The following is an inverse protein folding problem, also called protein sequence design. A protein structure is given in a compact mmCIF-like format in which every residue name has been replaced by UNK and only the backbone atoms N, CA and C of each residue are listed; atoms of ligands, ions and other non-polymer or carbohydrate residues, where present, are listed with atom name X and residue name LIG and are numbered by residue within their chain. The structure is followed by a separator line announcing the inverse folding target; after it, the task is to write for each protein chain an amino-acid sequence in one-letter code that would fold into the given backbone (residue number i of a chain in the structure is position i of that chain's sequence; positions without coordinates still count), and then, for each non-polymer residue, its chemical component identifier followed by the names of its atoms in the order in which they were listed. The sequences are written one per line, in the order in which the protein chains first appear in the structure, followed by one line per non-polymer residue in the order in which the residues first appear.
data_IF_409099734214
#
_entry.id   IF_409099734214
#
_cell.length_a   1.000
_cell.length_b   1.000
_cell.length_c   1.000
_cell.angle_alpha   90.00
_cell.angle_beta   90.00
_cell.angle_gamma   90.00
#
_symmetry.space_group_name_H-M   'P 1'
#
loop_
_entity.id
_entity.type
_entity.pdbx_description
1 polymer ?
#
# COMPACT_ATOMS: atom_id res chain seq x y z
N UNK A 1 -16.05 0.27 9.69
CA UNK A 1 -17.12 -0.20 10.73
C UNK A 1 -16.54 -1.96 10.50
N UNK A 2 -16.66 -2.38 11.37
CA UNK A 2 -16.72 -3.71 11.77
C UNK A 2 -18.36 -4.57 11.71
N UNK A 3 -18.04 -5.84 11.25
CA UNK A 3 -19.52 -6.48 11.31
C UNK A 3 -19.14 -7.81 11.72
N UNK A 4 -20.47 -8.19 12.70
CA UNK A 4 -20.90 -8.84 13.46
C UNK A 4 -20.92 -10.52 12.37
N UNK A 5 -20.06 -11.30 12.97
CA UNK A 5 -19.38 -12.55 12.30
C UNK A 5 -21.21 -14.06 12.95
N UNK A 6 -20.74 -14.09 14.14
CA UNK A 6 -21.16 -14.93 15.12
C UNK A 6 -21.82 -14.04 16.37
N UNK A 7 -22.61 -14.67 16.69
CA UNK A 7 -23.18 -14.04 17.95
C UNK A 7 -24.04 -12.69 17.44
N UNK A 8 -24.04 -12.05 18.55
CA UNK A 8 -24.88 -10.75 18.59
C UNK A 8 -24.34 -9.62 19.46
N UNK A 9 -24.36 -8.20 18.87
CA UNK A 9 -23.53 -7.34 19.66
C UNK A 9 -24.84 -6.74 20.45
N UNK A 10 -25.45 -7.32 20.44
CA UNK A 10 -26.68 -6.90 21.59
C UNK A 10 -27.00 -8.27 22.85
N UNK A 11 -27.40 -8.23 23.62
CA UNK A 11 -27.63 -8.85 24.94
C UNK A 11 -28.84 -8.51 26.04
N UNK A 12 -29.67 -9.40 26.46
CA UNK A 12 -30.84 -8.84 27.27
C UNK A 12 -30.92 -10.17 28.08
N UNK A 13 -31.10 -9.63 29.09
CA UNK A 13 -31.80 -10.68 30.60
C UNK A 13 -32.22 -10.15 31.30
N UNK A 14 -33.02 -10.77 32.59
CA UNK A 14 -33.78 -10.41 33.52
C UNK A 14 -32.14 -10.76 34.48
N UNK A 15 -31.76 -9.93 35.53
CA UNK A 15 -31.02 -10.11 36.58
C UNK A 15 -31.72 -9.99 37.97
N UNK A 16 -31.16 -10.88 39.11
CA UNK A 16 -31.06 -10.99 40.43
C UNK A 16 -30.44 -9.68 40.94
N UNK A 17 -30.96 -9.52 42.36
CA UNK A 17 -29.46 -8.95 42.93
C UNK A 17 -28.44 -9.79 43.07
N UNK A 18 -27.52 -9.00 42.82
CA UNK A 18 -25.90 -9.58 42.84
C UNK A 18 -25.67 -11.02 41.95
N UNK A 19 -26.61 -10.65 40.68
CA UNK A 19 -26.85 -11.75 39.78
C UNK A 19 -25.31 -11.31 38.33
N UNK A 20 -24.90 -11.78 37.89
CA UNK A 20 -24.38 -10.76 36.35
C UNK A 20 -24.24 -11.93 35.57
N UNK A 21 -24.45 -10.99 34.66
CA UNK A 21 -24.63 -12.01 33.05
C UNK A 21 -23.22 -11.49 32.33
N UNK A 22 -22.67 -12.79 31.29
CA UNK A 22 -21.51 -11.82 30.25
C UNK A 22 -22.19 -12.84 29.10
N UNK A 23 -21.82 -11.99 27.73
CA UNK A 23 -22.02 -12.46 26.27
C UNK A 23 -20.45 -12.12 25.71
N UNK A 24 -20.97 -12.67 24.24
CA UNK A 24 -19.59 -12.81 23.42
C UNK A 24 -19.95 -12.87 22.58
N UNK A 25 -19.63 -11.68 21.42
CA UNK A 25 -19.69 -12.12 20.02
C UNK A 25 -18.34 -12.40 19.08
N UNK A 26 -18.28 -12.17 17.85
CA UNK A 26 -17.17 -12.59 16.76
C UNK A 26 -17.64 -11.53 15.92
N UNK A 27 -16.35 -10.60 15.95
CA UNK A 27 -16.89 -9.47 14.53
C UNK A 27 -15.69 -9.98 13.31
N UNK A 28 -16.08 -9.95 12.14
CA UNK A 28 -15.26 -9.87 11.14
C UNK A 28 -13.99 -9.16 10.86
N UNK A 29 -12.96 -9.01 11.49
CA UNK A 29 -11.88 -8.41 11.62
C UNK A 29 -11.20 -7.70 9.94
N UNK A 30 -11.65 -6.22 9.50
CA UNK A 30 -11.54 -5.35 9.02
C UNK A 30 -9.81 -4.50 8.91
N UNK A 31 -9.46 -4.54 8.08
CA UNK A 31 -7.52 -3.92 7.68
C UNK A 31 -8.23 -2.14 9.07
N UNK A 32 -7.27 -1.50 9.80
CA UNK A 32 -7.74 -0.18 10.24
C UNK A 32 -7.50 -0.44 11.72
N UNK A 33 -7.27 0.88 12.62
CA UNK A 33 -7.90 1.18 13.62
C UNK A 33 -9.59 0.79 14.05
N UNK A 34 -9.66 0.23 14.94
CA UNK A 34 -11.14 0.11 15.02
C UNK A 34 -11.72 0.10 16.73
N UNK A 35 -12.01 2.24 16.86
CA UNK A 35 -11.99 2.02 18.46
C UNK A 35 -13.67 1.76 18.72
N UNK A 36 -14.13 1.27 19.48
CA UNK A 36 -15.83 0.85 20.03
C UNK A 36 -16.00 2.33 20.50
N UNK A 37 -17.55 2.41 20.46
CA UNK A 37 -18.04 3.21 21.19
C UNK A 37 -18.42 2.83 22.42
N UNK A 38 -18.80 3.86 23.70
CA UNK A 38 -18.90 3.09 24.96
C UNK A 38 -20.52 2.49 24.88
N UNK A 39 -20.54 1.44 25.54
CA UNK A 39 -21.25 0.42 25.52
C UNK A 39 -23.15 0.83 26.07
N UNK A 40 -23.50 0.96 25.59
CA UNK A 40 -25.46 1.25 26.19
C UNK A 40 -25.58 -0.07 26.74
N UNK A 41 -26.15 0.65 28.51
CA UNK A 41 -27.11 -0.04 29.16
C UNK A 41 -28.55 0.28 29.64
N UNK A 42 -29.35 -0.51 29.11
CA UNK A 42 -30.66 -0.20 29.93
C UNK A 42 -31.33 -1.10 30.62
N UNK A 43 -31.33 -0.56 32.23
CA UNK A 43 -32.13 -0.95 32.94
C UNK A 43 -33.09 -0.80 33.14
N UNK A 44 -34.74 -1.85 33.03
CA UNK A 44 -35.77 -1.48 32.74
C UNK A 44 -36.22 -2.13 33.78
N UNK A 45 -37.26 -2.25 34.76
CA UNK A 45 -38.24 -2.26 36.04
C UNK A 45 -39.24 -3.57 35.67
N UNK A 46 -39.23 -4.52 36.24
CA UNK A 46 -39.96 -5.75 36.37
C UNK A 46 -41.44 -5.48 35.67
N UNK A 47 -42.16 -3.85 35.19
CA UNK A 47 -43.35 -3.84 34.82
C UNK A 47 -42.95 -3.01 33.45
N UNK A 48 -41.69 -2.78 33.33
CA UNK A 48 -41.47 -2.27 32.01
C UNK A 48 -41.44 -0.76 32.11
N UNK A 49 -42.22 0.32 32.75
CA UNK A 49 -42.72 0.88 33.30
C UNK A 49 -41.73 2.04 33.58
N UNK A 50 -40.30 2.00 34.04
CA UNK A 50 -39.18 2.87 33.92
C UNK A 50 -37.81 2.07 33.02
N UNK A 51 -37.00 3.12 32.36
CA UNK A 51 -36.05 2.30 31.79
C UNK A 51 -34.92 3.73 32.23
N UNK A 52 -33.90 3.37 32.71
CA UNK A 52 -32.33 3.89 32.87
C UNK A 52 -31.60 3.25 31.78
N UNK A 53 -31.34 4.38 30.92
CA UNK A 53 -30.20 4.46 30.39
C UNK A 53 -29.13 4.82 30.82
N UNK A 54 -27.82 4.14 30.46
CA UNK A 54 -26.51 4.74 31.06
C UNK A 54 -25.67 3.95 29.83
N UNK A 55 -24.32 4.50 29.91
CA UNK A 55 -23.25 3.93 28.78
C UNK A 55 -21.86 4.10 30.12
N UNK A 56 -21.20 2.49 29.38
CA UNK A 56 -19.98 2.27 30.21
C UNK A 56 -18.79 2.72 29.03
N UNK A 57 -17.84 3.20 29.18
CA UNK A 57 -16.68 3.61 28.34
C UNK A 57 -15.72 2.33 29.19
N UNK A 58 -15.29 1.31 28.41
CA UNK A 58 -14.24 -0.09 28.19
C UNK A 58 -13.66 0.79 26.99
N UNK A 59 -11.85 1.22 27.19
CA UNK A 59 -11.31 1.84 25.96
C UNK A 59 -10.92 0.24 25.52
N UNK A 60 -11.85 0.08 24.23
CA UNK A 60 -11.35 -1.25 23.59
C UNK A 60 -10.95 -0.43 21.91
N UNK A 61 -9.63 -0.75 21.52
CA UNK A 61 -9.14 -0.53 20.20
C UNK A 61 -8.75 -1.76 19.75
N UNK A 62 -9.36 -2.19 18.53
CA UNK A 62 -8.64 -3.31 17.88
C UNK A 62 -8.57 -2.88 16.64
N UNK A 63 -7.16 -2.99 16.69
CA UNK A 63 -5.95 -3.22 15.68
C UNK A 63 -5.91 -4.16 14.50
N UNK A 64 -6.27 -4.15 13.37
CA UNK A 64 -6.40 -5.27 12.85
C UNK A 64 -5.27 -5.09 11.67
N UNK A 65 -4.18 -5.37 11.37
CA UNK A 65 -3.08 -5.35 10.75
C UNK A 65 -2.52 -6.54 10.22
N UNK A 66 -3.15 -6.79 8.55
CA UNK A 66 -2.10 -7.79 8.25
C UNK A 66 -0.90 -7.44 7.63
N UNK A 67 0.21 -8.20 8.52
CA UNK A 67 1.69 -7.94 7.98
C UNK A 67 1.41 -8.64 6.34
N UNK A 68 2.15 -8.10 5.58
CA UNK A 68 2.77 -8.43 4.64
C UNK A 68 4.00 -9.03 5.03
N UNK A 69 4.62 -10.19 5.44
CA UNK A 69 5.57 -11.07 5.85
C UNK A 69 6.86 -11.40 4.92
N UNK A 70 6.49 -11.20 3.46
CA UNK A 70 7.34 -12.29 2.61
C UNK A 70 8.19 -11.36 1.22
N UNK A 71 7.37 -10.42 1.10
CA UNK A 71 6.98 -10.00 -0.16
C UNK A 71 8.10 -8.41 -0.32
N UNK A 72 9.76 -8.41 -0.61
CA UNK A 72 10.41 -7.40 -0.81
C UNK A 72 9.65 -6.47 -2.22
N UNK A 73 9.72 -4.99 -1.08
CA UNK A 73 9.33 -4.04 -2.54
C UNK A 73 9.82 -3.56 -3.81
N UNK A 74 11.31 -4.40 -3.97
CA UNK A 74 12.03 -4.19 -5.04
C UNK A 74 10.86 -5.42 -5.65
N UNK A 75 11.05 -6.11 -5.56
CA UNK A 75 9.94 -6.98 -6.67
C UNK A 75 8.83 -7.16 -7.07
N UNK A 76 7.59 -5.96 -5.94
CA UNK A 76 6.69 -5.33 -6.52
C UNK A 76 6.81 -4.69 -7.18
N UNK A 77 7.90 -3.51 -7.15
CA UNK A 77 8.18 -2.34 -7.86
C UNK A 77 8.67 -2.77 -9.39
N UNK A 78 9.63 -3.84 -9.64
CA UNK A 78 10.53 -4.13 -10.87
C UNK A 78 9.65 -5.36 -11.67
N UNK A 79 8.70 -5.52 -11.73
CA UNK A 79 7.73 -6.74 -11.91
C UNK A 79 7.90 -7.37 -13.55
N UNK A 80 8.15 -6.42 -14.17
CA UNK A 80 8.56 -6.43 -16.01
C UNK A 80 9.64 -7.26 -16.31
N UNK A 81 9.47 -8.46 -16.24
CA UNK A 81 10.48 -9.45 -17.48
C UNK A 81 10.76 -8.90 -18.83
N UNK A 82 12.12 -8.34 -18.56
CA UNK A 82 12.53 -7.59 -19.80
C UNK A 82 13.11 -6.21 -19.22
N UNK A 83 13.33 -5.84 -17.59
CA UNK A 83 14.44 -5.11 -16.77
C UNK A 83 15.03 -6.06 -16.27
N UNK A 84 15.62 -7.21 -17.20
CA UNK A 84 17.14 -8.29 -16.71
C UNK A 84 17.60 -5.97 -16.19
N UNK A 85 18.31 -6.58 -15.32
CA UNK A 85 19.58 -5.77 -14.54
C UNK A 85 20.61 -5.61 -16.15
N UNK A 86 20.54 -4.79 -17.28
CA UNK A 86 22.09 -5.04 -17.87
C UNK A 86 23.00 -4.88 -16.97
N UNK A 87 23.99 -5.89 -17.23
CA UNK A 87 24.95 -5.94 -16.63
C UNK A 87 25.86 -5.33 -17.75
N UNK A 88 25.78 -3.94 -17.40
CA UNK A 88 26.42 -2.98 -17.75
C UNK A 88 27.76 -2.92 -16.46
N UNK A 89 29.04 -3.97 -16.30
CA UNK A 89 29.94 -3.84 -15.46
C UNK A 89 30.27 -2.63 -14.85
N UNK A 90 30.00 -2.43 -13.89
CA UNK A 90 30.79 -0.94 -13.41
C UNK A 90 30.62 -1.40 -11.47
N UNK A 91 31.53 -1.43 -10.72
CA UNK A 91 32.47 -1.75 -9.69
C UNK A 91 31.31 -1.56 -8.92
N UNK A 92 31.01 -3.18 -7.91
CA UNK A 92 30.18 -2.63 -6.69
C UNK A 92 30.27 -3.92 -5.86
N UNK A 93 30.16 -3.81 -4.50
CA UNK A 93 30.64 -4.93 -3.61
C UNK A 93 29.46 -5.42 -2.84
N UNK A 94 28.86 -6.66 -3.36
CA UNK A 94 28.21 -7.82 -2.60
C UNK A 94 28.32 -9.13 -3.43
N UNK A 95 28.99 -9.92 -2.45
CA UNK A 95 29.03 -11.25 -3.20
C UNK A 95 27.73 -12.65 -2.95
N UNK A 96 27.55 -13.04 -4.75
CA UNK A 96 26.26 -13.48 -4.95
C UNK A 96 26.95 -14.73 -5.41
N UNK A 97 27.95 -15.26 -5.91
CA UNK A 97 28.56 -16.83 -6.54
C UNK A 97 29.62 -16.91 -6.73
N UNK A 98 30.16 -18.27 -6.57
CA UNK A 98 31.49 -18.49 -7.34
C UNK A 98 31.54 -19.14 -8.38
N UNK A 99 31.37 -19.17 -9.64
CA UNK A 99 31.55 -20.16 -10.57
C UNK A 99 32.78 -20.65 -11.20
N UNK A 100 33.11 -21.85 -11.55
CA UNK A 100 34.05 -21.72 -12.50
C UNK A 100 34.48 -20.67 -13.87
N UNK A 101 35.28 -20.58 -13.93
CA UNK A 101 35.77 -20.04 -15.13
C UNK A 101 35.28 -20.34 -16.57
N UNK A 102 35.02 -19.25 -17.19
CA UNK A 102 34.46 -19.59 -18.62
C UNK A 102 35.71 -18.22 -19.67
N UNK A 103 36.07 -19.05 -20.82
CA UNK A 103 36.69 -18.38 -21.94
C UNK A 103 36.04 -17.30 -22.31
N UNK A 104 36.36 -15.93 -22.30
CA UNK A 104 35.94 -14.69 -22.07
C UNK A 104 35.12 -13.72 -20.49
N UNK A 105 35.46 -14.39 -19.75
CA UNK A 105 35.07 -13.68 -18.61
C UNK A 105 36.43 -12.80 -18.04
N UNK A 106 36.27 -11.51 -18.06
CA UNK A 106 36.86 -10.67 -17.54
C UNK A 106 37.95 -10.80 -16.64
N UNK A 107 39.68 -10.79 -16.71
CA UNK A 107 40.29 -11.12 -16.10
C UNK A 107 40.50 -10.24 -14.38
N UNK A 108 40.10 -9.24 -13.99
CA UNK A 108 39.80 -8.47 -12.98
C UNK A 108 38.52 -9.00 -12.26
N UNK A 109 38.19 -10.12 -12.63
CA UNK A 109 36.82 -11.39 -11.82
C UNK A 109 37.60 -12.55 -11.47
N UNK A 110 38.97 -12.69 -11.75
CA UNK A 110 39.16 -14.38 -11.19
C UNK A 110 39.56 -13.81 -10.14
N UNK A 111 39.12 -15.23 -8.94
CA UNK A 111 40.11 -15.06 -8.02
C UNK A 111 41.42 -15.48 -7.66
N UNK A 112 42.01 -14.87 -8.19
CA UNK A 112 43.43 -14.91 -7.83
C UNK A 112 43.82 -15.69 -6.72
N UNK A 113 43.35 -15.19 -5.55
CA UNK A 113 43.58 -15.73 -4.30
C UNK A 113 43.14 -17.45 -4.23
N UNK A 114 42.23 -18.03 -4.44
CA UNK A 114 41.85 -18.77 -4.41
C UNK A 114 42.44 -19.90 -6.39
N UNK A 115 42.75 -19.41 -6.83
CA UNK A 115 43.32 -19.69 -8.12
C UNK A 115 45.01 -20.17 -7.51
N UNK A 116 45.65 -19.32 -6.51
CA UNK A 116 47.06 -19.45 -5.69
C UNK A 116 46.74 -20.70 -4.86
N UNK A 117 45.60 -21.08 -4.51
CA UNK A 117 45.54 -22.56 -3.52
C UNK A 117 45.55 -23.91 -4.41
N UNK A 118 44.06 -23.49 -5.12
CA UNK A 118 43.52 -24.44 -5.83
C UNK A 118 44.10 -25.18 -7.02
N UNK A 119 44.53 -23.67 -7.76
CA UNK A 119 44.33 -23.87 -9.17
C UNK A 119 43.59 -23.84 -10.07
N UNK A 120 42.92 -23.63 -9.78
CA UNK A 120 41.34 -23.94 -10.46
C UNK A 120 41.21 -22.01 -10.55
N UNK A 121 40.79 -22.15 -12.20
CA UNK A 121 40.37 -20.46 -12.05
C UNK A 121 38.76 -20.29 -11.72
N UNK A 122 38.53 -19.55 -11.13
CA UNK A 122 37.29 -19.19 -10.45
C UNK A 122 37.00 -17.77 -11.01
N UNK A 123 35.55 -17.38 -11.44
CA UNK A 123 35.10 -16.22 -11.46
C UNK A 123 33.82 -15.54 -10.57
N UNK A 124 34.36 -14.52 -9.99
CA UNK A 124 33.57 -13.71 -8.51
C UNK A 124 32.38 -13.03 -9.67
N UNK A 125 31.32 -13.32 -9.75
CA UNK A 125 29.79 -12.58 -9.88
C UNK A 125 29.45 -11.82 -9.15
N UNK A 126 29.72 -10.22 -9.46
CA UNK A 126 29.50 -8.82 -8.39
C UNK A 126 27.85 -8.48 -9.25
N UNK A 127 26.81 -8.60 -8.25
CA UNK A 127 24.95 -8.44 -8.21
C UNK A 127 25.54 -6.89 -8.05
N UNK A 128 25.23 -5.90 -9.07
CA UNK A 128 25.18 -4.47 -8.62
C UNK A 128 23.91 -4.38 -7.92
N UNK A 129 23.71 -4.10 -6.15
CA UNK A 129 22.69 -3.70 -5.84
C UNK A 129 22.66 -2.27 -5.91
N UNK A 130 22.30 -1.55 -6.70
CA UNK A 130 22.20 -0.37 -6.45
C UNK A 130 20.51 -0.74 -6.23
N UNK A 131 20.37 0.16 -4.80
CA UNK A 131 18.74 0.33 -4.37
C UNK A 131 18.35 1.12 -4.57
N UNK A 132 17.44 0.95 -5.48
CA UNK A 132 16.75 2.11 -6.40
C UNK A 132 15.84 2.76 -5.55
N UNK A 133 15.81 3.97 -4.88
CA UNK A 133 14.65 4.41 -3.92
C UNK A 133 13.30 3.86 -4.43
N UNK A 134 12.36 4.13 -3.71
CA UNK A 134 11.18 3.63 -3.63
C UNK A 134 10.08 4.58 -3.53
N UNK A 135 9.11 5.07 -3.70
CA UNK A 135 8.46 6.17 -4.11
C UNK A 135 7.69 5.28 -3.64
N UNK A 136 6.07 5.61 -2.50
CA UNK A 136 5.16 5.63 -2.30
C UNK A 136 4.38 6.70 -2.75
N UNK A 137 3.52 6.49 -4.18
CA UNK A 137 2.60 8.26 -4.24
C UNK A 137 1.01 7.53 -4.33
N UNK A 138 0.34 8.68 -3.08
CA UNK A 138 -0.92 8.20 -2.65
C UNK A 138 -1.75 9.28 -3.54
N UNK A 139 -2.77 8.86 -3.88
CA UNK A 139 -4.17 9.49 -5.15
C UNK A 139 -4.73 10.21 -4.51
N UNK A 140 -4.42 11.34 -3.44
CA UNK A 140 -5.57 11.65 -1.96
C UNK A 140 -6.50 13.12 -2.70
N UNK A 141 -6.52 12.94 -3.93
CA UNK A 141 -7.25 13.95 -5.01
C UNK A 141 -9.02 13.60 -4.49
N UNK A 142 -9.47 14.65 -4.18
CA UNK A 142 -11.12 14.82 -3.70
C UNK A 142 -11.95 13.92 -4.49
N UNK A 143 -11.48 13.44 -5.93
CA UNK A 143 -12.38 12.57 -6.84
C UNK A 143 -12.30 11.01 -6.28
N UNK A 144 -10.83 10.59 -5.67
CA UNK A 144 -10.77 9.32 -4.97
C UNK A 144 -11.28 9.26 -3.54
N UNK A 145 -11.93 10.14 -3.30
CA UNK A 145 -13.12 9.81 -2.01
C UNK A 145 -14.29 9.48 -2.36
N UNK A 146 -14.02 8.12 -3.02
CA UNK A 146 -15.25 6.97 -3.36
C UNK A 146 -15.38 5.92 -2.74
N UNK A 147 -16.62 5.20 -2.49
CA UNK A 147 -16.26 4.16 -1.95
C UNK A 147 -17.85 3.17 -2.34
N UNK A 148 -17.51 1.85 -2.14
CA UNK A 148 -18.60 0.74 -2.86
C UNK A 148 -20.02 1.25 -2.19
N UNK A 149 -19.64 1.54 -0.67
CA UNK A 149 -21.64 1.56 0.06
C UNK A 149 -21.11 3.02 0.98
N UNK A 150 -22.49 3.26 1.75
CA UNK A 150 -22.34 4.48 2.51
C UNK A 150 -21.30 3.97 3.71
N UNK A 151 -21.33 2.75 4.35
CA UNK A 151 -20.67 2.08 5.27
C UNK A 151 -19.16 1.74 4.87
N UNK A 152 -19.11 1.94 3.52
CA UNK A 152 -17.63 0.98 3.48
C UNK A 152 -16.54 2.29 3.75
N UNK A 153 -15.23 2.16 3.88
CA UNK A 153 -14.35 3.16 3.51
C UNK A 153 -14.31 3.63 2.27
N UNK A 154 -13.53 4.85 2.03
CA UNK A 154 -12.98 5.14 0.57
C UNK A 154 -11.57 4.95 0.35
N UNK A 155 -11.81 4.99 -1.15
CA UNK A 155 -10.02 4.15 -1.68
C UNK A 155 -9.19 5.13 -1.01
N UNK A 156 -9.14 6.32 -0.80
CA UNK A 156 -7.73 7.16 0.02
C UNK A 156 -7.74 6.40 1.51
N UNK A 157 -8.62 5.52 2.30
CA UNK A 157 -8.31 5.26 3.09
C UNK A 157 -7.55 4.17 2.70
N UNK A 158 -7.86 3.00 1.86
CA UNK A 158 -7.71 1.66 1.47
C UNK A 158 -6.10 2.06 1.21
N UNK A 159 -6.27 3.19 0.30
CA UNK A 159 -4.53 3.29 -0.44
C UNK A 159 -3.55 4.01 0.87
N UNK A 160 -4.36 4.69 1.65
CA UNK A 160 -3.53 5.27 3.06
C UNK A 160 -2.78 4.07 3.77
N UNK A 161 -4.03 2.64 3.79
CA UNK A 161 -3.78 1.53 4.38
C UNK A 161 -2.65 0.59 4.22
N UNK A 162 -2.60 0.68 2.80
CA UNK A 162 -1.82 -0.18 2.12
C UNK A 162 -0.13 0.52 1.70
N UNK A 163 -0.07 1.68 2.00
CA UNK A 163 0.98 2.83 2.00
C UNK A 163 1.68 2.13 3.49
N UNK A 164 0.66 2.06 4.31
CA UNK A 164 1.09 1.99 6.00
C UNK A 164 1.74 0.12 5.85
N UNK A 165 1.10 -0.51 5.51
CA UNK A 165 2.10 -2.06 5.33
C UNK A 165 2.86 -2.36 3.97
N UNK A 166 2.81 -1.33 2.83
CA UNK A 166 4.03 -1.51 1.85
C UNK A 166 5.56 -0.60 3.10
N UNK A 167 5.05 0.21 3.44
CA UNK A 167 5.91 1.06 4.81
C UNK A 167 6.55 -0.09 5.35
N UNK A 168 5.89 -0.99 6.32
CA UNK A 168 5.96 -1.79 7.28
C UNK A 168 7.44 -3.15 6.78
N UNK A 169 6.61 -3.44 5.59
CA UNK A 169 7.87 -3.79 4.30
C UNK A 169 9.21 -3.56 4.27
N UNK A 170 9.50 -2.25 4.22
CA UNK A 170 10.98 -1.55 3.72
C UNK A 170 11.91 -1.08 5.33
N UNK A 171 11.04 -1.00 6.23
CA UNK A 171 11.64 -1.12 7.54
C UNK A 171 12.13 -2.05 7.99
N UNK A 172 12.09 -3.05 7.38
CA UNK A 172 13.21 -4.14 7.44
C UNK A 172 14.20 -4.28 6.11
N UNK A 173 14.44 -3.48 5.12
CA UNK A 173 15.28 -3.34 3.91
C UNK A 173 16.15 -2.06 4.02
N UNK A 174 17.56 -1.53 3.81
CA UNK A 174 18.06 -0.82 4.08
C UNK A 174 17.69 -0.04 2.32
N UNK A 175 16.37 0.21 1.86
CA UNK A 175 15.84 -0.06 1.08
C UNK A 175 15.87 2.11 1.19
N UNK A 176 16.12 2.96 0.19
CA UNK A 176 15.78 4.15 0.52
C UNK A 176 14.27 4.42 -0.42
N UNK A 177 13.31 5.02 1.10
CA UNK A 177 11.73 5.34 0.77
C UNK A 177 11.67 7.02 0.53
N UNK A 178 10.54 7.07 0.05
CA UNK A 178 9.73 8.95 -0.04
C UNK A 178 8.34 8.47 0.06
N UNK A 179 8.10 9.54 0.18
CA UNK A 179 6.10 9.30 -0.12
C UNK A 179 6.43 11.05 -0.46
N UNK A 180 4.99 10.50 -1.76
CA UNK A 180 4.07 11.67 -2.27
C UNK A 180 2.98 11.51 -1.83
N UNK A 181 2.01 12.59 -2.06
CA UNK A 181 0.71 12.80 -1.76
C UNK A 181 0.24 13.47 -2.88
N UNK A 182 -0.54 13.19 -3.84
CA UNK A 182 -0.96 14.35 -4.59
C UNK A 182 -2.19 14.08 -4.45
N UNK A 183 -2.90 15.99 -4.18
CA UNK A 183 -3.94 16.15 -3.58
C UNK A 183 -4.02 17.65 -3.51
N UNK A 184 -4.94 18.84 -2.76
CA UNK A 184 -4.50 20.01 -3.14
C UNK A 184 -3.86 20.76 -2.61
N UNK A 185 -3.50 20.14 -1.80
CA UNK A 185 -1.34 20.55 -1.04
C UNK A 185 -0.68 18.91 -1.36
N UNK A 186 0.21 19.41 -2.01
CA UNK A 186 1.01 17.89 -2.61
C UNK A 186 2.06 17.86 -1.04
N UNK A 187 2.28 17.34 -0.69
CA UNK A 187 3.36 16.58 0.06
C UNK A 187 4.42 15.99 -0.38
N UNK A 188 5.55 16.24 -0.09
CA UNK A 188 6.87 15.42 -0.85
C UNK A 188 7.76 15.20 0.02
N UNK A 189 7.67 13.75 0.55
CA UNK A 189 9.15 13.90 1.66
C UNK A 189 9.60 12.30 0.59
N UNK A 190 11.12 13.37 0.62
CA UNK A 190 12.51 13.02 -0.45
C UNK A 190 12.83 11.34 0.16
N UNK A 191 12.98 10.21 -0.90
CA UNK A 191 13.75 8.91 -0.39
C UNK A 191 14.95 9.02 0.56
N UNK A 192 14.71 8.78 1.43
CA UNK A 192 15.89 8.41 2.74
C UNK A 192 15.74 6.77 3.21
N UNK A 193 16.40 6.87 4.32
CA UNK A 193 16.75 5.05 5.03
C UNK A 193 16.91 5.82 6.43
N UNK A 194 16.48 4.36 7.01
CA UNK A 194 16.57 4.50 8.45
C UNK A 194 15.03 4.39 9.36
N UNK A 195 15.04 3.96 10.49
CA UNK A 195 14.06 3.68 11.19
C UNK A 195 13.36 5.50 11.88
N UNK A 196 14.04 6.36 11.63
CA UNK A 196 13.68 7.50 11.90
C UNK A 196 13.29 8.44 10.55
N UNK A 197 13.48 7.83 9.53
CA UNK A 197 12.98 8.61 8.33
C UNK A 197 11.32 7.57 8.49
N UNK A 198 11.55 6.23 8.53
CA UNK A 198 10.50 5.39 8.74
C UNK A 198 9.20 5.93 9.93
N UNK A 199 9.90 6.40 10.99
CA UNK A 199 9.04 6.99 11.88
C UNK A 199 7.70 7.97 10.93
N UNK A 200 9.22 9.35 10.56
CA UNK A 200 8.37 10.50 9.97
C UNK A 200 7.31 9.80 8.31
N UNK A 201 7.77 8.93 7.56
CA UNK A 201 6.75 8.73 7.07
C UNK A 201 5.60 7.90 7.57
N UNK A 202 5.36 7.47 8.41
CA UNK A 202 4.10 6.71 9.02
C UNK A 202 3.63 8.21 9.87
N UNK A 203 3.85 8.87 10.47
CA UNK A 203 3.18 10.50 11.09
C UNK A 203 2.84 10.75 9.89
N UNK A 204 3.72 11.45 8.63
CA UNK A 204 2.89 11.71 7.73
C UNK A 204 1.45 10.84 7.10
N UNK A 205 1.51 9.72 7.01
CA UNK A 205 0.49 8.68 6.81
C UNK A 205 -0.59 9.11 7.37
N UNK A 206 -0.32 9.04 9.34
CA UNK A 206 -1.12 9.39 10.40
C UNK A 206 -1.94 10.58 10.04
N UNK A 207 -1.29 11.57 9.91
CA UNK A 207 -1.87 12.62 9.99
C UNK A 207 -2.47 13.17 8.96
N UNK A 208 -3.84 14.03 9.70
CA UNK A 208 -5.23 13.83 9.06
C UNK A 208 -5.33 15.01 8.15
N UNK A 209 -4.35 16.20 8.46
CA UNK A 209 -4.14 17.32 7.76
C UNK A 209 -3.75 17.40 6.65
N UNK A 210 -2.93 16.66 6.70
CA UNK A 210 -1.67 15.92 5.21
C UNK A 210 -2.59 14.82 4.42
N UNK A 211 -3.32 14.00 4.85
CA UNK A 211 -3.84 12.74 4.23
C UNK A 211 -5.20 12.91 5.02
N UNK A 212 -6.56 13.68 4.55
CA UNK A 212 -7.27 13.84 5.46
C UNK A 212 -8.40 12.91 5.02
N UNK A 213 -9.85 12.35 6.08
CA UNK A 213 -10.25 11.43 6.32
C UNK A 213 -11.88 11.83 5.34
N UNK A 214 -11.96 12.80 5.35
CA UNK A 214 -12.79 13.65 4.64
C UNK A 214 -12.81 13.86 3.13
N UNK A 215 -13.38 14.27 1.87
CA UNK A 215 -12.91 14.64 0.99
C UNK A 215 -12.10 16.26 0.90
N UNK A 216 -11.29 16.79 0.64
CA UNK A 216 -10.74 18.18 0.60
C UNK A 216 -11.90 18.99 0.24
N UNK A 217 -12.02 19.91 0.46
CA UNK A 217 -13.23 21.28 -0.02
C UNK A 217 -12.66 21.94 -1.82
N UNK A 218 -11.24 22.25 -2.06
CA UNK A 218 -10.65 22.16 -2.70
C UNK A 218 -10.44 20.52 -3.97
N UNK A 219 -11.08 21.18 -4.91
CA UNK A 219 -10.69 19.69 -6.69
C UNK A 219 -9.41 20.37 -6.58
N UNK A 220 -8.26 19.76 -6.24
CA UNK A 220 -7.34 19.72 -7.37
C UNK A 220 -7.54 19.72 -8.88
N UNK A 221 -7.57 20.56 -9.22
CA UNK A 221 -7.73 20.45 -10.76
C UNK A 221 -6.30 19.92 -11.49
N UNK A 222 -6.47 19.84 -13.38
CA UNK A 222 -5.97 18.77 -13.55
C UNK A 222 -4.74 19.78 -14.17
N UNK A 223 -4.72 20.69 -14.04
CA UNK A 223 -3.36 21.87 -13.91
C UNK A 223 -2.61 21.39 -12.84
N UNK A 224 -3.18 21.28 -11.54
CA UNK A 224 -1.89 21.62 -10.11
C UNK A 224 -1.87 20.38 -10.03
N UNK A 225 -1.91 18.84 -10.85
CA UNK A 225 -1.31 17.94 -10.82
C UNK A 225 0.35 17.57 -12.03
N UNK A 226 -0.43 18.47 -12.91
CA UNK A 226 0.36 18.71 -13.65
C UNK A 226 1.45 19.51 -13.20
N UNK A 227 1.36 20.55 -12.56
CA UNK A 227 2.37 21.40 -11.99
C UNK A 227 3.06 20.61 -10.75
N UNK A 228 2.55 19.92 -10.16
CA UNK A 228 2.96 18.82 -9.19
C UNK A 228 4.09 17.44 -10.02
N UNK A 229 3.44 17.32 -10.91
CA UNK A 229 4.20 16.05 -12.05
C UNK A 229 5.66 16.76 -12.27
N UNK A 230 5.75 18.32 -13.30
CA UNK A 230 6.57 18.40 -13.38
C UNK A 230 7.66 18.90 -12.29
N UNK A 231 7.55 19.11 -11.00
CA UNK A 231 8.26 19.57 -9.97
C UNK A 231 8.72 18.18 -9.34
N UNK A 232 8.01 17.49 -9.37
CA UNK A 232 8.69 15.72 -9.18
C UNK A 232 9.44 14.73 -10.33
N UNK A 233 9.38 16.01 -11.19
CA UNK A 233 10.14 15.24 -12.72
C UNK A 233 12.11 15.52 -12.03
N UNK A 234 11.38 16.40 -11.65
CA UNK A 234 13.22 17.28 -11.31
C UNK A 234 13.67 16.96 -9.77
N UNK A 235 13.01 16.18 -9.15
CA UNK A 235 13.13 15.68 -7.52
C UNK A 235 13.35 14.21 -7.28
N UNK A 236 12.91 13.59 -8.13
CA UNK A 236 13.06 12.29 -8.86
C UNK A 236 14.75 11.92 -9.64
N UNK A 237 15.43 11.09 -8.79
CA UNK A 237 16.14 10.20 -9.58
C UNK A 237 15.86 9.54 -10.31
N UNK A 238 17.16 9.32 -11.39
CA UNK A 238 16.81 8.45 -13.09
C UNK A 238 16.76 7.14 -12.16
N UNK A 239 15.51 5.93 -12.61
CA UNK A 239 15.42 4.77 -12.25
C UNK A 239 14.85 4.39 -10.81
N UNK A 240 14.32 5.60 -9.78
CA UNK A 240 13.77 5.14 -9.32
C UNK A 240 12.15 4.49 -9.46
N UNK A 241 12.08 3.54 -8.61
CA UNK A 241 10.75 2.51 -8.32
C UNK A 241 9.55 3.29 -7.77
N UNK A 242 8.28 3.40 -8.50
CA UNK A 242 7.32 4.77 -7.63
C UNK A 242 6.31 3.45 -7.96
N UNK A 243 5.48 2.97 -6.92
CA UNK A 243 4.41 2.11 -6.22
C UNK A 243 3.09 3.45 -6.43
N UNK A 244 2.49 3.85 -7.69
CA UNK A 244 1.09 4.83 -7.18
C UNK A 244 -0.34 3.97 -6.96
N UNK A 245 -0.58 4.41 -5.72
CA UNK A 245 -1.69 3.91 -5.09
C UNK A 245 -2.97 5.07 -5.77
N UNK A 246 -3.69 4.49 -6.30
CA UNK A 246 -4.68 5.04 -6.39
C UNK A 246 -6.34 4.14 -7.48
N UNK A 247 -7.54 4.79 -6.70
CA UNK A 247 -8.82 3.81 -8.01
C UNK A 247 -8.73 3.82 -8.86
N UNK A 248 -8.42 4.37 -9.63
CA UNK A 248 -8.26 4.88 -11.43
C UNK A 248 -9.60 4.91 -11.48
N UNK A 249 -10.32 5.91 -10.84
CA UNK A 249 -11.40 6.38 -11.22
C UNK A 249 -11.46 7.70 -12.48
N UNK A 250 -10.61 8.23 -12.85
CA UNK A 250 -10.01 9.19 -13.81
C UNK A 250 -8.96 8.60 -14.60
N UNK A 251 -8.70 9.26 -15.77
CA UNK A 251 -7.76 9.50 -16.75
C UNK A 251 -6.50 9.62 -16.11
N UNK A 252 -6.53 10.79 -15.05
CA UNK A 252 -4.95 11.44 -14.59
C UNK A 252 -4.03 10.67 -13.93
N UNK A 253 -4.49 9.33 -13.34
CA UNK A 253 -3.49 8.32 -12.48
C UNK A 253 -3.19 7.72 -13.57
N UNK A 254 -4.25 7.00 -14.62
CA UNK A 254 -3.13 6.74 -16.08
C UNK A 254 -2.17 6.94 -16.47
N UNK A 255 -2.53 8.71 -16.98
CA UNK A 255 -1.46 9.68 -17.64
C UNK A 255 -0.48 10.10 -16.88
N UNK A 256 -0.85 9.96 -15.39
CA UNK A 256 0.36 9.91 -14.57
C UNK A 256 1.23 8.83 -14.96
N UNK A 257 0.52 7.69 -14.64
CA UNK A 257 1.53 6.66 -14.53
C UNK A 257 2.44 6.19 -15.97
N UNK A 258 1.92 6.53 -17.19
CA UNK A 258 2.31 6.61 -17.97
C UNK A 258 4.00 7.38 -18.62
N UNK A 259 3.47 8.94 -18.52
CA UNK A 259 4.21 9.73 -18.19
C UNK A 259 5.56 9.62 -17.04
N UNK A 260 5.24 8.92 -15.97
CA UNK A 260 6.62 8.42 -15.39
C UNK A 260 7.24 7.34 -15.52
N UNK A 261 6.80 6.16 -16.55
CA UNK A 261 7.46 5.27 -16.96
C UNK A 261 7.81 5.82 -18.44
N UNK A 262 7.55 6.65 -18.74
CA UNK A 262 8.25 7.27 -20.00
C UNK A 262 9.72 8.22 -19.50
N UNK A 263 9.68 8.82 -18.50
CA UNK A 263 10.60 9.10 -17.90
C UNK A 263 11.59 8.30 -17.23
N UNK A 264 11.48 7.29 -17.76
CA UNK A 264 12.61 5.85 -17.08
C UNK A 264 12.35 5.87 -16.06
N UNK A 265 11.49 5.58 -15.39
CA UNK A 265 10.96 5.01 -13.83
C UNK A 265 10.06 3.73 -13.66
N UNK A 266 10.30 2.50 -12.96
CA UNK A 266 9.51 1.56 -12.92
C UNK A 266 8.24 1.76 -12.29
N UNK A 267 7.13 1.44 -12.75
CA UNK A 267 6.07 2.12 -11.57
C UNK A 267 5.29 0.70 -11.92
N UNK A 268 4.60 0.65 -10.54
CA UNK A 268 3.57 -0.40 -10.52
C UNK A 268 2.14 0.60 -9.91
N UNK A 269 0.78 0.07 -10.39
CA UNK A 269 -0.76 0.89 -9.82
C UNK A 269 -0.85 0.08 -9.25
N UNK A 270 -1.12 0.51 -8.09
CA UNK A 270 -1.87 -0.19 -6.94
C UNK A 270 -3.16 0.06 -6.42
N UNK A 271 -4.21 -0.85 -7.17
CA UNK A 271 -5.55 0.23 -7.27
C UNK A 271 -6.36 -0.73 -6.70
N UNK A 272 -7.16 0.24 -5.53
CA UNK A 272 -8.38 -0.11 -4.52
C UNK A 272 -9.64 -0.62 -5.62
N UNK A 273 -9.91 -1.69 -5.48
CA UNK A 273 -11.52 -1.58 -6.20
C UNK A 273 -12.77 -1.09 -5.28
N UNK A 274 -13.08 0.14 -5.69
CA UNK A 274 -14.06 0.43 -4.74
C UNK A 274 -15.17 0.57 -5.27
N UNK A 275 -15.49 -0.15 -6.92
CA UNK A 275 -16.65 -0.11 -7.48
C UNK A 275 -17.49 -0.77 -6.92
N UNK A 276 -19.13 -0.21 -7.30
CA UNK A 276 -20.17 -1.48 -6.98
C UNK A 276 -21.18 -2.06 -7.86
N UNK A 277 -21.97 -2.45 -8.22
CA UNK A 277 -22.82 -2.62 -9.12
C UNK A 277 -23.90 -2.54 -8.29
N UNK A 278 -25.48 -2.59 -9.07
CA UNK A 278 -26.94 -2.11 -8.27
C UNK A 278 -27.32 -0.90 -9.42
N UNK A 279 -26.62 -0.26 -10.45
CA UNK A 279 -27.33 1.12 -10.84
C UNK A 279 -26.61 1.04 -12.27
N UNK A 280 -26.99 1.66 -13.12
CA UNK A 280 -26.33 2.41 -14.31
C UNK A 280 -25.12 2.83 -14.60
N UNK A 281 -24.87 3.70 -13.74
CA UNK A 281 -23.86 4.85 -12.97
C UNK A 281 -22.77 3.93 -12.63
N UNK A 282 -22.92 2.96 -11.71
CA UNK A 282 -21.66 2.25 -10.83
C UNK A 282 -21.35 1.11 -11.41
N UNK A 283 -22.03 0.91 -13.14
CA UNK A 283 -21.97 -0.29 -13.75
C UNK A 283 -20.78 0.51 -14.59
N UNK A 284 -21.38 1.68 -15.08
CA UNK A 284 -20.24 2.07 -16.04
C UNK A 284 -19.21 2.85 -15.69
N UNK A 285 -19.37 3.02 -14.33
CA UNK A 285 -17.73 3.38 -13.16
C UNK A 285 -17.39 2.42 -13.35
N UNK A 286 -17.23 0.89 -13.08
CA UNK A 286 -17.01 -0.40 -12.96
C UNK A 286 -16.19 -0.58 -14.41
N UNK A 287 -16.84 -0.45 -15.40
CA UNK A 287 -16.45 -0.64 -16.76
C UNK A 287 -15.06 0.56 -16.95
N UNK A 288 -15.42 1.60 -16.68
CA UNK A 288 -14.40 2.36 -17.22
C UNK A 288 -12.93 2.06 -16.30
N UNK A 289 -12.98 2.15 -14.97
CA UNK A 289 -12.12 1.67 -14.70
C UNK A 289 -11.65 0.61 -15.04
N UNK A 290 -12.10 -0.62 -15.32
CA UNK A 290 -11.59 -1.97 -15.71
C UNK A 290 -10.69 -1.67 -17.32
N UNK A 291 -11.19 -0.70 -18.12
CA UNK A 291 -10.66 -0.28 -19.12
C UNK A 291 -9.44 0.39 -19.33
N UNK A 292 -9.59 1.69 -17.82
CA UNK A 292 -8.13 1.90 -17.50
C UNK A 292 -6.63 1.16 -17.15
N UNK A 293 -7.23 -0.02 -16.42
CA UNK A 293 -6.66 -1.13 -16.16
C UNK A 293 -5.92 -1.93 -17.21
N UNK A 294 -6.87 -1.95 -18.36
CA UNK A 294 -6.35 -2.87 -19.47
C UNK A 294 -5.60 -2.03 -20.37
N UNK A 295 -5.93 -0.89 -20.40
CA UNK A 295 -4.62 0.23 -21.18
C UNK A 295 -3.32 0.00 -20.14
N UNK A 296 -3.23 0.26 -18.66
CA UNK A 296 -2.67 0.22 -18.42
C UNK A 296 -1.61 -1.10 -18.37
N UNK A 297 -2.12 -2.66 -18.46
CA UNK A 297 -1.69 -3.80 -18.95
C UNK A 297 -0.91 -3.98 -20.03
N UNK A 298 -1.49 -3.40 -21.34
CA UNK A 298 -1.08 -3.57 -22.20
C UNK A 298 0.59 -2.16 -22.42
N UNK A 299 0.78 -1.66 -21.80
CA UNK A 299 1.78 -1.03 -21.52
C UNK A 299 3.07 -1.63 -20.43
N UNK A 300 4.06 -1.15 -20.20
CA UNK A 300 5.26 -2.46 -19.30
C UNK A 300 5.24 -1.52 -17.76
N UNK A 301 3.75 -1.50 -17.24
CA UNK A 301 3.28 -1.17 -15.81
C UNK A 301 2.73 -2.39 -15.61
N UNK A 302 2.98 -2.91 -14.36
CA UNK A 302 2.40 -3.41 -12.98
C UNK A 302 1.14 -2.79 -12.74
N UNK A 303 0.36 -4.15 -13.02
CA UNK A 303 -1.43 -3.44 -12.01
C UNK A 303 -1.79 -4.59 -11.58
N UNK A 304 -1.58 -4.21 -10.31
CA UNK A 304 -2.10 -4.91 -9.13
C UNK A 304 -3.38 -4.40 -8.63
N UNK A 305 -4.76 -4.83 -8.93
CA UNK A 305 -6.37 -4.50 -8.90
C UNK A 305 -6.53 -5.60 -7.72
N UNK A 306 -6.81 -4.55 -6.78
CA UNK A 306 -7.11 -5.01 -5.09
C UNK A 306 -8.26 -4.89 -4.86
N UNK A 307 -9.25 -6.34 -4.22
CA UNK A 307 -10.18 -6.31 -3.46
C UNK A 307 -10.02 -5.88 -2.50
N UNK A 308 -10.23 -4.54 -1.57
CA UNK A 308 -9.92 -3.99 -0.45
C UNK A 308 -10.98 -4.85 0.91
N UNK A 309 -11.82 -5.70 0.23
CA UNK A 309 -12.11 -6.97 1.15
C UNK A 309 -11.10 -8.40 1.26
N UNK A 310 -10.06 -8.25 0.72
CA UNK A 310 -8.95 -9.68 1.08
C UNK A 310 -7.86 -8.57 1.21
N UNK A 311 -7.02 -9.42 1.75
CA UNK A 311 -5.60 -8.70 2.12
C UNK A 311 -4.82 -8.64 1.19
N UNK A 312 -3.81 -7.82 1.60
CA UNK A 312 -2.55 -7.02 0.49
C UNK A 312 -2.07 -7.67 0.03
N UNK A 313 -1.57 -8.80 1.00
CA UNK A 313 -0.45 -9.94 0.67
C UNK A 313 -0.79 -10.30 -0.65
N UNK A 314 -2.48 -11.00 -0.27
CA UNK A 314 -2.74 -12.27 -1.31
C UNK A 314 -2.92 -11.51 -2.67
N UNK A 315 -3.46 -10.08 -3.03
CA UNK A 315 -3.58 -9.38 -4.33
C UNK A 315 -1.80 -9.19 -4.70
N UNK A 316 -0.77 -9.24 -3.74
CA UNK A 316 0.39 -9.39 -3.93
C UNK A 316 1.19 -10.31 -5.04
N UNK A 317 0.72 -11.27 -3.95
CA UNK A 317 1.72 -12.88 -4.74
C UNK A 317 0.75 -13.13 -5.78
N UNK A 318 -0.66 -12.85 -5.86
CA UNK A 318 -1.31 -13.48 -7.43
C UNK A 318 -0.44 -12.24 -8.32
N UNK A 319 0.09 -11.68 -8.41
CA UNK A 319 1.01 -10.58 -9.41
C UNK A 319 2.28 -10.99 -9.01
N UNK A 320 3.02 -11.45 -8.48
CA UNK A 320 4.35 -11.59 -8.62
C UNK A 320 4.36 -12.72 -8.98
N UNK A 321 3.65 -14.04 -8.60
CA UNK A 321 3.91 -15.53 -8.94
C UNK A 321 2.31 -16.01 -9.67
N UNK A 322 1.72 -15.11 -11.62
CA UNK A 322 0.97 -15.41 -11.96
C UNK A 322 0.74 -16.41 -12.68
#
# INVERSE_FOLDING_TARGET
MLSVENGSARHATALGSGEETTFSYTVTAKHGVHCFQPATIVFRDISSSVAVETTITVETKLTCRSPIQTISLGHIAHQHAGSTVATNGLTGIEFSKVRSYRFGDPPNRIDWNRYARDKELTTISFREDRSRAVILCIDARAICYRSSSRTEPHAVFYERAAARELLGTVSRSDEPIGLLVLGPDHYWIAPNTGSHHSTILQRTLDDTDILPLKPPSRNGTKNNVDMQMNSLKTKIAKNTSIILLSPLVDDVPLETAQVLRATGHSVTVLSPDVTTTGSLGTELARLQRTNRINVLRRTPISVIDWNPKTPLETALYSTVNP
#
